data_IF_510678994588
#
_entry.id   IF_510678994588
#
_cell.length_a   1.000
_cell.length_b   1.000
_cell.length_c   1.000
_cell.angle_alpha   90.00
_cell.angle_beta   90.00
_cell.angle_gamma   90.00
#
_symmetry.space_group_name_H-M   'P 1'
#
loop_
_entity.id
_entity.type
_entity.pdbx_description
1 polymer ?
#
# COMPACT_ATOMS: atom_id res chain seq x y z
N UNK A 1 21.10 7.29 -1.35
CA UNK A 1 20.55 6.37 -1.91
C UNK A 1 19.56 6.02 -1.04
N UNK A 2 18.65 5.47 -1.86
CA UNK A 2 17.47 4.89 -0.86
C UNK A 2 18.34 3.12 -0.88
N UNK A 3 18.46 2.46 -0.16
CA UNK A 3 18.62 1.28 0.36
C UNK A 3 17.22 1.01 0.20
N UNK A 4 17.10 -0.24 -0.84
CA UNK A 4 15.97 -1.05 -0.88
C UNK A 4 16.28 -2.12 -0.24
N UNK A 5 14.82 -2.49 0.87
CA UNK A 5 14.99 -3.93 1.81
C UNK A 5 14.10 -4.82 1.10
N UNK A 6 14.33 -5.99 1.56
CA UNK A 6 13.71 -6.99 1.45
C UNK A 6 12.40 -7.03 2.50
N UNK A 7 11.19 -7.40 1.36
CA UNK A 7 9.28 -7.72 2.46
C UNK A 7 10.27 -8.81 4.21
N UNK A 8 9.80 -8.12 4.86
CA UNK A 8 10.24 -8.76 5.65
C UNK A 8 9.00 -10.07 6.16
N UNK A 9 9.75 -11.22 6.23
CA UNK A 9 9.37 -12.43 6.45
C UNK A 9 8.06 -12.33 7.32
N UNK A 10 8.15 -12.17 8.46
CA UNK A 10 6.84 -11.94 9.17
C UNK A 10 6.01 -11.06 9.22
N UNK A 11 5.62 -10.52 7.77
CA UNK A 11 4.99 -9.60 6.85
C UNK A 11 4.91 -10.93 5.55
N UNK A 12 5.18 -11.81 5.21
CA UNK A 12 4.98 -11.88 4.35
C UNK A 12 3.81 -12.69 4.07
N UNK A 13 2.33 -12.99 5.15
CA UNK A 13 1.12 -13.22 4.83
C UNK A 13 0.55 -12.24 4.45
N UNK A 14 0.77 -10.92 4.28
CA UNK A 14 0.34 -9.17 3.35
C UNK A 14 0.22 -9.63 1.84
N UNK A 15 1.41 -10.73 1.52
CA UNK A 15 1.51 -10.43 0.25
C UNK A 15 0.57 -12.01 -0.75
N UNK A 16 -0.48 -12.79 -0.12
CA UNK A 16 -0.79 -14.01 -0.40
C UNK A 16 -2.14 -13.67 -0.91
N UNK A 17 -3.44 -12.60 -0.44
CA UNK A 17 -4.37 -12.40 -1.11
C UNK A 17 -4.48 -10.90 -1.33
N UNK A 18 -3.82 -10.53 -2.41
CA UNK A 18 -3.79 -9.31 -2.87
C UNK A 18 -4.72 -8.98 -3.67
N UNK A 19 -5.17 -7.70 -4.01
CA UNK A 19 -6.11 -7.33 -5.19
C UNK A 19 -5.41 -6.36 -6.24
N UNK A 20 -5.70 -6.60 -7.47
CA UNK A 20 -5.05 -5.22 -8.01
C UNK A 20 -6.03 -3.98 -7.73
N UNK A 21 -5.29 -2.62 -7.58
CA UNK A 21 -6.04 -1.39 -7.63
C UNK A 21 -5.30 -0.56 -8.04
N UNK A 22 -6.27 0.76 -8.04
CA UNK A 22 -5.48 1.90 -8.54
C UNK A 22 -5.73 3.22 -7.38
N UNK A 23 -4.18 3.35 -7.17
CA UNK A 23 -5.12 4.41 -5.95
C UNK A 23 -4.76 5.75 -7.09
N UNK A 24 -5.91 6.57 -6.85
CA UNK A 24 -6.49 7.43 -7.33
C UNK A 24 -6.27 8.84 -5.99
N UNK A 25 -5.69 10.28 -6.31
CA UNK A 25 -5.79 11.32 -5.68
C UNK A 25 -7.03 12.07 -6.15
N UNK A 26 -8.13 12.54 -5.11
CA UNK A 26 -8.67 12.88 -5.10
C UNK A 26 -8.68 14.25 -4.65
N UNK A 27 -8.82 15.42 -4.82
CA UNK A 27 -8.94 16.86 -4.83
C UNK A 27 -10.64 16.99 -4.42
N UNK A 28 -10.96 17.46 -3.52
CA UNK A 28 -12.29 17.85 -3.17
C UNK A 28 -12.21 19.29 -2.85
N UNK A 29 -13.36 19.92 -3.88
CA UNK A 29 -13.26 21.22 -3.71
C UNK A 29 -14.76 21.58 -3.53
N UNK A 30 -15.44 22.11 -2.18
CA UNK A 30 -16.87 22.28 -2.07
C UNK A 30 -16.77 23.47 -3.10
N UNK A 31 -18.44 23.50 -3.49
CA UNK A 31 -18.26 24.30 -4.70
C UNK A 31 -19.65 25.42 -3.74
N UNK A 32 -20.35 26.48 -4.45
CA UNK A 32 -21.27 27.84 -3.67
C UNK A 32 -22.59 27.04 -3.36
N UNK A 33 -22.93 25.72 -4.10
CA UNK A 33 -24.47 25.36 -4.46
C UNK A 33 -24.33 23.68 -3.36
N UNK A 34 -23.25 23.46 -2.47
CA UNK A 34 -23.04 22.45 -1.83
C UNK A 34 -22.76 21.35 -2.21
N UNK A 35 -22.52 21.69 -3.31
CA UNK A 35 -21.87 20.52 -4.36
C UNK A 35 -20.33 19.78 -3.99
N UNK A 36 -19.74 18.84 -4.19
CA UNK A 36 -18.46 18.52 -3.69
C UNK A 36 -17.74 18.10 -4.98
N UNK A 37 -16.74 19.28 -5.92
CA UNK A 37 -16.37 18.46 -7.09
C UNK A 37 -15.14 17.64 -6.89
N UNK A 38 -15.08 16.43 -7.48
CA UNK A 38 -13.98 15.94 -7.04
C UNK A 38 -13.15 15.84 -7.99
N UNK A 39 -11.61 16.09 -8.19
CA UNK A 39 -10.71 15.93 -9.42
C UNK A 39 -9.45 15.37 -9.43
N UNK A 40 -9.20 14.27 -9.79
CA UNK A 40 -7.97 13.73 -9.73
C UNK A 40 -6.61 14.89 -9.66
N UNK A 41 -6.01 14.84 -8.45
CA UNK A 41 -4.86 15.78 -8.22
C UNK A 41 -3.74 15.24 -9.30
N UNK A 42 -3.34 13.72 -9.25
CA UNK A 42 -2.75 13.23 -10.07
C UNK A 42 -3.34 11.97 -10.54
N UNK A 43 -2.46 11.53 -11.63
CA UNK A 43 -2.91 9.70 -12.58
C UNK A 43 -2.76 8.96 -11.55
N UNK A 44 -3.96 8.46 -11.72
CA UNK A 44 -3.54 6.78 -10.87
C UNK A 44 -2.45 6.07 -11.21
N UNK A 45 -2.02 5.77 -9.85
CA UNK A 45 -1.08 4.39 -9.78
C UNK A 45 -0.83 3.22 -9.37
N UNK A 46 -1.00 2.29 -9.63
CA UNK A 46 -0.82 0.81 -9.91
C UNK A 46 -0.51 0.81 -8.37
N UNK A 47 -1.53 -0.10 -7.57
CA UNK A 47 -1.11 -0.62 -6.62
C UNK A 47 -1.88 -2.39 -6.10
N UNK A 48 -2.04 -2.53 -4.63
CA UNK A 48 -2.79 -3.86 -4.50
C UNK A 48 -3.47 -3.22 -2.89
N UNK A 49 -3.89 -4.10 -2.95
CA UNK A 49 -5.11 -3.53 -1.53
C UNK A 49 -5.24 -5.24 -1.06
N UNK A 50 -4.90 -5.26 0.83
CA UNK A 50 -5.02 -6.54 1.24
C UNK A 50 -5.87 -6.10 2.45
N UNK A 51 -5.97 -7.30 3.02
CA UNK A 51 -6.87 -6.88 4.55
C UNK A 51 -6.13 -8.57 5.18
N UNK A 52 -5.72 -8.47 6.17
CA UNK A 52 -4.96 -9.24 7.15
C UNK A 52 -5.36 -9.14 8.52
N UNK A 53 -5.03 -10.43 9.36
CA UNK A 53 -4.87 -9.98 11.14
C UNK A 53 -3.09 -9.94 11.75
N UNK A 54 -3.00 -9.21 12.34
CA UNK A 54 -2.17 -8.66 12.66
C UNK A 54 -2.40 -8.96 14.53
N UNK A 55 -1.05 -9.59 15.05
CA UNK A 55 -0.59 -10.09 16.13
C UNK A 55 0.06 -8.46 16.34
N UNK A 56 0.00 -7.76 17.57
CA UNK A 56 0.67 -6.38 18.03
C UNK A 56 1.86 -6.07 17.43
N UNK A 57 3.15 -7.29 17.97
CA UNK A 57 4.30 -6.96 17.29
C UNK A 57 4.35 -7.29 15.25
N UNK A 58 3.52 -7.86 15.02
CA UNK A 58 3.45 -7.94 13.18
C UNK A 58 2.42 -6.25 13.13
N UNK A 59 1.75 -5.90 13.65
CA UNK A 59 1.41 -4.22 13.60
C UNK A 59 2.34 -3.31 13.78
N UNK A 60 3.43 -3.48 14.69
CA UNK A 60 4.55 -2.50 15.03
C UNK A 60 5.51 -2.73 14.07
N UNK A 61 5.64 -4.23 13.57
CA UNK A 61 6.67 -4.19 12.23
C UNK A 61 6.28 -3.35 10.78
N UNK A 62 4.82 -3.66 10.62
CA UNK A 62 4.16 -3.34 9.68
C UNK A 62 4.25 -1.51 9.46
N UNK A 63 4.37 -1.46 10.59
CA UNK A 63 3.99 0.27 11.23
C UNK A 63 5.47 0.42 10.50
N UNK A 64 6.67 0.09 10.88
CA UNK A 64 7.95 0.38 10.88
C UNK A 64 8.53 0.37 9.05
N UNK A 65 7.60 -0.69 8.40
CA UNK A 65 7.59 -0.63 6.98
C UNK A 65 6.98 0.45 6.11
N UNK A 66 6.07 1.16 6.96
CA UNK A 66 5.32 2.34 6.49
C UNK A 66 6.33 3.17 5.27
N UNK A 67 6.22 3.24 4.19
CA UNK A 67 6.80 4.24 2.95
C UNK A 67 8.41 4.20 2.67
N UNK A 68 8.60 2.83 3.08
CA UNK A 68 9.91 2.02 2.98
C UNK A 68 9.63 1.58 1.69
N UNK A 69 10.36 1.07 0.84
CA UNK A 69 10.74 0.78 -0.89
C UNK A 69 11.42 -0.38 -0.56
N UNK A 70 10.59 -1.95 -0.48
CA UNK A 70 10.46 -3.12 -0.44
C UNK A 70 10.70 -4.30 -1.47
N UNK A 71 11.30 -5.06 -1.75
CA UNK A 71 11.11 -5.63 -2.85
C UNK A 71 10.55 -7.33 -2.26
N UNK A 72 9.70 -7.85 -3.31
CA UNK A 72 8.84 -9.23 -3.01
C UNK A 72 8.39 -9.75 -3.70
N UNK A 73 8.92 -10.73 -4.13
CA UNK A 73 7.51 -12.02 -4.48
C UNK A 73 6.06 -12.09 -4.38
N UNK A 74 5.40 -11.25 -5.43
CA UNK A 74 3.69 -11.53 -5.15
C UNK A 74 3.41 -12.69 -5.96
N UNK A 75 2.76 -13.73 -5.03
CA UNK A 75 2.20 -14.68 -5.62
C UNK A 75 1.07 -14.44 -7.29
N UNK A 76 1.56 -15.03 -8.31
CA UNK A 76 1.05 -14.77 -9.52
C UNK A 76 1.33 -13.97 -10.31
N UNK A 77 2.42 -13.07 -10.22
CA UNK A 77 3.09 -12.31 -10.73
C UNK A 77 4.63 -13.04 -11.22
N UNK A 78 4.84 -12.76 -12.41
CA UNK A 78 6.25 -13.59 -13.11
C UNK A 78 7.74 -12.62 -12.38
N UNK A 79 7.46 -11.72 -11.78
CA UNK A 79 8.76 -10.63 -11.56
C UNK A 79 8.30 -10.69 -9.86
N UNK A 80 9.85 -10.40 -9.19
CA UNK A 80 9.65 -9.48 -8.29
C UNK A 80 8.99 -8.15 -8.32
N UNK A 81 8.60 -7.69 -7.41
CA UNK A 81 7.99 -5.98 -7.44
C UNK A 81 8.67 -5.36 -6.60
N UNK A 82 9.07 -4.33 -6.81
CA UNK A 82 9.46 -3.07 -6.13
C UNK A 82 8.01 -2.76 -5.55
N UNK A 83 8.08 -2.19 -3.87
CA UNK A 83 6.59 -2.16 -3.31
C UNK A 83 6.69 -1.08 -2.08
N UNK A 84 6.00 -0.69 -1.99
CA UNK A 84 5.81 0.62 -0.84
C UNK A 84 4.46 0.53 -0.15
N UNK A 85 4.57 0.19 0.99
CA UNK A 85 3.60 0.39 2.13
C UNK A 85 3.15 1.51 2.13
N UNK A 86 1.50 1.63 2.04
CA UNK A 86 1.58 2.69 2.01
C UNK A 86 0.75 3.22 3.61
N UNK A 87 1.44 4.00 4.25
CA UNK A 87 0.55 4.62 5.45
C UNK A 87 -0.30 5.55 5.40
N UNK A 88 -0.98 6.30 6.71
CA UNK A 88 -1.52 7.33 6.02
C UNK A 88 -0.12 9.02 5.72
N UNK A 89 -0.10 8.92 4.63
CA UNK A 89 1.24 9.23 4.30
C UNK A 89 0.49 10.77 3.75
N UNK A 90 1.36 11.81 4.30
CA UNK A 90 0.46 13.07 4.20
C UNK A 90 0.97 13.84 2.52
N UNK A 91 1.78 12.41 1.65
CA UNK A 91 2.03 13.26 0.40
C UNK A 91 0.39 12.36 -0.45
N UNK A 92 -0.39 11.75 0.10
CA UNK A 92 -1.68 10.67 -0.47
C UNK A 92 -2.10 10.52 0.98
N UNK A 93 -2.82 12.22 1.13
CA UNK A 93 -4.01 12.16 2.12
C UNK A 93 -5.50 11.86 1.66
N UNK A 94 -5.86 11.17 0.14
CA UNK A 94 -6.56 10.98 -0.21
C UNK A 94 -6.97 9.42 0.12
N UNK A 95 -5.78 8.74 0.08
CA UNK A 95 -5.50 7.18 0.09
C UNK A 95 -5.75 6.67 1.60
N UNK A 96 -5.80 7.57 2.54
CA UNK A 96 -5.78 6.57 3.82
C UNK A 96 -6.95 5.85 3.83
N UNK A 97 -6.60 4.76 4.72
CA UNK A 97 -7.48 3.42 5.21
C UNK A 97 -8.48 4.13 5.35
N UNK A 98 -9.36 5.13 5.11
CA UNK A 98 -11.10 4.94 5.85
C UNK A 98 -11.80 3.50 5.76
N UNK A 99 -11.37 3.26 6.78
CA UNK A 99 -11.85 2.18 7.89
C UNK A 99 -10.90 1.21 8.79
N UNK A 100 -10.31 2.27 9.93
CA UNK A 100 -10.15 1.75 11.28
C UNK A 100 -11.62 0.99 11.32
N UNK A 101 -12.04 -0.34 11.13
CA UNK A 101 -12.60 -0.99 12.01
C UNK A 101 -12.22 -2.28 12.68
N UNK A 102 -11.67 -1.47 13.76
CA UNK A 102 -11.15 -1.83 15.26
C UNK A 102 -12.36 -2.51 15.97
N UNK A 103 -12.71 -3.88 15.78
CA UNK A 103 -13.37 -4.68 16.60
C UNK A 103 -12.88 -5.30 17.78
N UNK A 104 -13.23 -4.42 19.03
CA UNK A 104 -12.80 -5.09 20.49
C UNK A 104 -13.61 -6.58 20.79
N UNK A 105 -12.97 -7.47 20.77
CA UNK A 105 -13.95 -8.32 21.08
C UNK A 105 -12.99 -8.63 22.21
N UNK A 106 -13.67 -8.74 23.00
CA UNK A 106 -13.18 -9.40 24.74
C UNK A 106 -12.87 -10.80 24.87
N UNK A 107 -12.36 -11.77 24.27
CA UNK A 107 -12.36 -12.92 24.09
C UNK A 107 -11.16 -13.15 23.31
N UNK A 108 -9.75 -13.79 23.50
CA UNK A 108 -8.61 -14.16 23.35
C UNK A 108 -7.86 -13.29 22.92
N UNK A 109 -6.44 -13.84 22.28
CA UNK A 109 -5.11 -13.04 22.18
C UNK A 109 -5.55 -11.91 21.07
N UNK A 110 -5.20 -10.79 21.51
CA UNK A 110 -5.50 -9.42 20.39
C UNK A 110 -5.10 -9.32 19.43
N UNK A 111 -5.33 -9.32 18.27
CA UNK A 111 -5.52 -9.42 16.86
C UNK A 111 -5.74 -7.69 16.43
N UNK A 112 -5.70 -7.26 15.84
CA UNK A 112 -6.11 -6.29 14.52
C UNK A 112 -6.33 -6.83 12.90
N UNK A 113 -7.32 -6.46 12.61
CA UNK A 113 -7.80 -6.64 11.00
C UNK A 113 -7.43 -5.36 10.39
N UNK A 114 -6.50 -5.40 9.72
CA UNK A 114 -5.76 -4.24 8.55
C UNK A 114 -6.18 -4.41 7.61
N UNK A 115 -6.52 -3.23 7.09
CA UNK A 115 -6.60 -2.72 5.64
C UNK A 115 -5.83 -1.88 5.16
N UNK A 116 -4.88 -2.65 3.92
CA UNK A 116 -3.32 -1.77 3.99
C UNK A 116 -3.61 -1.83 2.16
N UNK A 117 -3.17 -0.86 1.99
CA UNK A 117 -2.40 -0.34 0.62
C UNK A 117 -0.61 -1.10 -0.22
N UNK A 118 -0.61 -0.99 -0.76
CA UNK A 118 1.03 -1.26 -1.01
C UNK A 118 1.19 -1.06 -2.45
N UNK A 119 1.63 0.63 -2.78
CA UNK A 119 1.71 0.89 -3.91
C UNK A 119 3.21 0.07 -4.75
N UNK A 120 2.71 -0.38 -5.91
CA UNK A 120 3.42 -0.91 -6.81
C UNK A 120 4.43 -0.13 -7.89
N UNK A 121 5.30 -0.04 -7.58
CA UNK A 121 6.74 0.93 -8.08
C UNK A 121 7.12 0.02 -9.66
N UNK A 122 6.45 -1.13 -9.78
CA UNK A 122 7.23 -2.18 -11.48
C UNK A 122 7.68 -3.51 -10.76
N UNK A 123 8.10 -4.34 -11.83
CA UNK A 123 8.91 -5.12 -11.36
C UNK A 123 10.40 -4.95 -11.27
N UNK A 124 11.16 -6.04 -10.58
CA UNK A 124 12.64 -5.72 -10.51
C UNK A 124 13.43 -6.16 -11.97
N UNK A 125 12.35 -6.67 -13.10
CA UNK A 125 13.18 -7.02 -14.31
C UNK A 125 14.23 -5.76 -15.10
N UNK A 126 15.43 -6.40 -15.68
CA UNK A 126 16.27 -5.64 -15.76
C UNK A 126 16.52 -4.42 -16.99
N UNK A 127 15.17 -4.14 -17.64
CA UNK A 127 14.52 -3.43 -18.04
C UNK A 127 14.78 -2.07 -18.28
N UNK A 128 15.11 -1.20 -17.18
CA UNK A 128 15.53 0.14 -16.78
C UNK A 128 16.61 0.36 -17.81
N UNK A 129 17.62 -0.21 -18.15
CA UNK A 129 18.73 0.12 -19.32
C UNK A 129 18.33 0.50 -20.43
N UNK A 130 17.00 -0.07 -20.78
CA UNK A 130 17.19 0.43 -22.31
C UNK A 130 15.71 1.14 -23.07
N UNK A 131 15.78 2.15 -22.29
CA UNK A 131 15.38 3.71 -22.42
C UNK A 131 16.29 4.91 -22.75
N UNK A 132 17.52 4.37 -23.30
CA UNK A 132 17.94 5.86 -23.35
C UNK A 132 19.14 5.70 -24.58
N UNK A 133 19.03 5.39 -25.79
CA UNK A 133 19.52 5.76 -26.86
C UNK A 133 18.33 4.76 -27.92
N UNK A 134 17.81 5.77 -28.34
CA UNK A 134 17.52 6.44 -29.82
C UNK A 134 17.47 7.69 -29.68
#
# INVERSE_FOLDING_TARGET
MSSQIEWPEGLGFMLLELERTKLTNIIETPMNDGSIKKRPRRPSKDAWRGEARFTPLEEDLMRSMVGKRAVADIPGEKDRRRLTLMGDDPFYPGYAPQQRQVTWSNVGPTFSIIRYFIRDEGPLSEGALKSKTT
#
